data_IF_304090935789
#
_entry.id   IF_304090935789
#
_cell.length_a   1.000
_cell.length_b   1.000
_cell.length_c   1.000
_cell.angle_alpha   90.00
_cell.angle_beta   90.00
_cell.angle_gamma   90.00
#
_symmetry.space_group_name_H-M   'P 1'
#
loop_
_entity.id
_entity.type
_entity.pdbx_description
1 polymer ?
#
# COMPACT_ATOMS: atom_id res chain seq x y z
N UNK A 1 -7.37 17.55 -5.13
CA UNK A 1 -7.07 16.54 -6.22
C UNK A 1 -7.49 15.03 -5.51
N UNK A 2 -8.25 14.20 -6.03
CA UNK A 2 -8.63 13.03 -5.20
C UNK A 2 -7.57 12.30 -5.43
N UNK A 3 -7.59 11.23 -4.50
CA UNK A 3 -6.55 10.17 -4.67
C UNK A 3 -6.22 9.56 -5.76
N UNK A 4 -4.95 9.42 -6.24
CA UNK A 4 -4.84 8.84 -7.36
C UNK A 4 -5.25 7.36 -7.56
N UNK A 5 -4.87 6.62 -6.09
CA UNK A 5 -4.87 5.15 -6.16
C UNK A 5 -6.54 4.44 -6.06
N UNK A 6 -7.35 5.54 -5.90
CA UNK A 6 -8.88 5.73 -5.39
C UNK A 6 -9.51 5.40 -6.80
N UNK A 7 -9.12 6.63 -7.53
CA UNK A 7 -9.41 6.41 -9.04
C UNK A 7 -8.45 5.75 -10.34
N UNK A 8 -7.87 4.82 -10.16
CA UNK A 8 -7.16 4.15 -11.46
C UNK A 8 -7.97 4.32 -12.42
N UNK A 9 -9.08 3.33 -12.12
CA UNK A 9 -9.72 2.80 -13.36
C UNK A 9 -10.21 4.30 -14.21
N UNK A 10 -10.44 5.58 -13.75
CA UNK A 10 -10.48 7.07 -14.45
C UNK A 10 -9.00 7.69 -15.04
N UNK A 11 -8.09 7.20 -14.75
CA UNK A 11 -6.83 7.74 -15.75
C UNK A 11 -6.87 7.18 -17.04
N UNK A 12 -6.04 7.69 -18.10
CA UNK A 12 -5.29 7.54 -19.32
C UNK A 12 -4.50 6.10 -19.07
N UNK A 13 -4.14 5.18 -19.68
CA UNK A 13 -3.43 3.69 -19.85
C UNK A 13 -2.64 4.29 -19.98
N UNK A 14 -1.64 5.39 -20.74
CA UNK A 14 -0.37 5.66 -20.35
C UNK A 14 -0.13 5.85 -18.24
N UNK A 15 -0.77 6.35 -17.85
CA UNK A 15 -0.44 6.59 -16.53
C UNK A 15 -0.89 5.50 -15.42
N UNK A 16 -2.01 4.82 -15.82
CA UNK A 16 -2.16 3.13 -15.20
C UNK A 16 -0.97 2.28 -15.66
N UNK A 17 -0.38 2.10 -16.51
CA UNK A 17 1.11 1.42 -17.19
C UNK A 17 1.87 1.71 -15.97
N UNK A 18 2.07 2.84 -15.78
CA UNK A 18 3.05 3.44 -14.95
C UNK A 18 2.75 3.29 -13.64
N UNK A 19 1.68 3.34 -12.78
CA UNK A 19 0.93 3.00 -11.88
C UNK A 19 1.88 1.35 -11.73
N UNK A 20 1.06 0.67 -12.69
CA UNK A 20 1.63 -0.67 -12.57
C UNK A 20 3.09 -0.89 -12.47
N UNK A 21 3.68 -0.72 -12.76
CA UNK A 21 5.07 -0.32 -12.86
C UNK A 21 5.42 0.23 -11.03
N UNK A 22 5.32 0.96 -10.64
CA UNK A 22 5.56 1.53 -9.86
C UNK A 22 5.16 0.32 -8.80
N UNK A 23 4.25 -0.36 -8.85
CA UNK A 23 3.99 -1.71 -7.96
C UNK A 23 4.42 -2.76 -7.78
N UNK A 24 5.57 -2.93 -8.90
CA UNK A 24 6.01 -4.12 -9.06
C UNK A 24 7.38 -3.55 -8.31
N UNK A 25 7.88 -2.45 -9.26
CA UNK A 25 9.45 -1.65 -8.58
C UNK A 25 9.16 -1.45 -6.90
N UNK A 26 7.88 -1.09 -6.25
CA UNK A 26 8.26 -1.21 -4.93
C UNK A 26 8.46 -2.57 -4.42
N UNK A 27 7.74 -3.12 -5.45
CA UNK A 27 7.29 -4.82 -5.00
C UNK A 27 8.70 -5.30 -4.82
N UNK A 28 9.79 -4.99 -5.69
CA UNK A 28 11.03 -5.84 -5.86
C UNK A 28 12.13 -5.37 -4.88
N UNK A 29 11.76 -4.08 -4.36
CA UNK A 29 12.95 -3.86 -3.27
C UNK A 29 12.73 -4.55 -2.18
N UNK A 30 14.45 -4.47 -1.81
CA UNK A 30 14.61 -5.52 -0.51
C UNK A 30 14.35 -5.15 0.36
N UNK A 31 14.27 -3.76 1.36
CA UNK A 31 13.85 -3.44 2.28
C UNK A 31 11.69 -3.49 2.68
N UNK A 32 11.33 -2.94 1.43
CA UNK A 32 9.83 -3.54 0.94
C UNK A 32 9.59 -5.48 1.13
N UNK A 33 10.23 -6.02 0.44
CA UNK A 33 10.32 -7.09 0.74
C UNK A 33 10.33 -8.12 2.19
N UNK A 34 11.45 -7.47 3.19
CA UNK A 34 11.84 -7.84 4.37
C UNK A 34 11.00 -7.59 5.36
N UNK A 35 10.23 -6.03 5.15
CA UNK A 35 8.94 -6.08 5.92
C UNK A 35 7.99 -6.43 5.87
N UNK A 36 7.60 -6.88 4.62
CA UNK A 36 6.67 -7.95 4.19
C UNK A 36 7.30 -9.27 4.87
N UNK A 37 8.05 -9.89 4.78
CA UNK A 37 8.09 -11.11 4.97
C UNK A 37 7.86 -11.16 6.41
N UNK A 38 8.44 -10.25 7.43
CA UNK A 38 8.09 -9.66 8.41
C UNK A 38 6.57 -9.67 9.21
N UNK A 39 6.12 -9.05 8.33
CA UNK A 39 4.47 -8.93 8.05
C UNK A 39 3.60 -10.46 8.25
N UNK A 40 3.76 -11.21 7.09
CA UNK A 40 3.60 -12.57 7.09
C UNK A 40 3.75 -13.75 7.55
N UNK A 41 5.14 -13.37 8.33
CA UNK A 41 5.50 -14.24 9.39
C UNK A 41 4.47 -14.09 10.73
N UNK A 42 4.13 -13.12 11.17
CA UNK A 42 3.12 -12.97 12.48
C UNK A 42 1.82 -13.14 12.22
N UNK A 43 1.38 -13.61 10.78
CA UNK A 43 -0.12 -14.12 10.86
C UNK A 43 -0.02 -16.00 10.72
N UNK A 44 -0.82 -16.05 11.58
CA UNK A 44 -1.00 -17.45 11.92
C UNK A 44 -1.90 -18.31 11.26
N UNK A 45 -1.29 -18.95 9.90
CA UNK A 45 -2.22 -19.54 8.91
C UNK A 45 -2.70 -20.89 9.32
N UNK A 46 -3.83 -21.22 9.64
CA UNK A 46 -4.61 -22.78 9.41
C UNK A 46 -4.07 -23.46 8.11
N UNK A 47 -4.15 -25.07 8.35
CA UNK A 47 -3.70 -25.65 7.01
C UNK A 47 -5.08 -25.70 6.41
N UNK A 48 -4.40 -25.51 4.90
CA UNK A 48 -5.18 -24.80 3.75
C UNK A 48 -6.18 -23.87 3.84
N UNK A 49 -5.50 -22.63 4.32
CA UNK A 49 -6.07 -21.46 4.48
C UNK A 49 -6.32 -20.94 3.36
N UNK A 50 -7.89 -20.39 3.09
CA UNK A 50 -8.17 -19.31 2.01
C UNK A 50 -7.84 -17.93 2.17
N UNK A 51 -7.09 -17.38 1.54
CA UNK A 51 -6.50 -16.11 1.53
C UNK A 51 -7.63 -14.83 0.78
N UNK A 52 -8.14 -14.10 1.25
CA UNK A 52 -8.23 -13.03 0.44
C UNK A 52 -7.19 -11.80 0.47
N UNK A 53 -6.60 -11.23 -0.60
CA UNK A 53 -6.04 -10.13 -0.69
C UNK A 53 -6.92 -8.68 -0.76
N UNK A 54 -7.57 -8.04 -0.29
CA UNK A 54 -8.17 -6.45 -0.35
C UNK A 54 -7.24 -5.29 -1.17
N UNK A 55 -7.29 -4.77 -2.45
CA UNK A 55 -6.77 -3.91 -2.99
C UNK A 55 -5.13 -4.52 -3.49
N UNK A 56 -5.09 -5.72 -4.25
CA UNK A 56 -4.24 -6.23 -4.45
C UNK A 56 -3.36 -5.65 -5.18
N UNK A 57 -3.41 -4.46 -5.76
CA UNK A 57 -3.03 -4.59 -7.37
C UNK A 57 -2.52 -5.23 -8.36
N UNK A 58 -0.97 -5.25 -8.63
CA UNK A 58 -0.55 -6.02 -9.88
C UNK A 58 -0.34 -7.39 -9.30
N UNK A 59 -1.10 -7.42 -8.02
CA UNK A 59 -1.03 -8.99 -7.39
C UNK A 59 0.39 -9.22 -6.92
N UNK A 60 1.38 -8.67 -6.43
CA UNK A 60 2.87 -8.68 -5.60
C UNK A 60 2.59 -9.60 -4.51
N UNK A 61 1.62 -9.24 -3.72
CA UNK A 61 1.27 -9.75 -2.41
C UNK A 61 0.62 -11.10 -2.41
N UNK A 62 -0.55 -11.03 -3.49
CA UNK A 62 -0.78 -12.53 -3.99
C UNK A 62 -0.01 -13.44 -4.22
N UNK A 63 0.63 -13.09 -5.27
CA UNK A 63 1.72 -13.88 -5.94
C UNK A 63 2.78 -14.42 -4.45
N UNK A 64 2.92 -13.35 -3.74
CA UNK A 64 3.86 -14.26 -2.39
C UNK A 64 3.05 -15.25 -1.20
N UNK A 65 1.97 -14.44 -0.93
CA UNK A 65 1.11 -15.32 -0.04
C UNK A 65 0.56 -16.80 -0.70
N UNK A 66 0.59 -17.01 -2.39
CA UNK A 66 0.12 -18.35 -3.00
C UNK A 66 1.53 -19.16 -2.47
N UNK A 67 2.76 -18.42 -2.61
CA UNK A 67 4.06 -19.47 -1.93
C UNK A 67 3.76 -19.66 -0.82
N UNK A 68 3.10 -19.20 -0.12
CA UNK A 68 3.28 -19.58 1.68
C UNK A 68 2.94 -21.16 2.10
N UNK A 69 3.32 -21.54 3.03
CA UNK A 69 3.51 -22.93 3.26
C UNK A 69 1.84 -22.58 4.22
N UNK A 70 0.74 -23.64 3.97
CA UNK A 70 -0.09 -23.73 4.72
C UNK A 70 -1.38 -22.99 4.04
N UNK A 71 -0.84 -22.28 3.14
CA UNK A 71 -2.35 -21.55 1.86
C UNK A 71 -2.47 -22.38 1.04
N UNK A 72 -4.14 -22.80 0.82
CA UNK A 72 -4.61 -23.18 -0.14
C UNK A 72 -5.00 -22.61 -1.29
N UNK A 73 -5.27 -21.35 -1.44
CA UNK A 73 -6.08 -20.62 -2.35
C UNK A 73 -5.62 -19.33 -1.73
N UNK A 74 -5.94 -18.22 -3.11
CA UNK A 74 -5.48 -16.69 -2.51
C UNK A 74 -6.62 -16.16 -4.36
N UNK A 75 -7.27 -15.37 -3.26
CA UNK A 75 -8.04 -14.35 -4.42
C UNK A 75 -7.59 -12.93 -3.97
N UNK A 76 -7.26 -12.43 -5.01
CA UNK A 76 -6.59 -10.89 -4.95
C UNK A 76 -8.33 -10.04 -5.75
N UNK A 77 -8.01 -8.72 -4.90
CA UNK A 77 -9.35 -8.25 -5.30
C UNK A 77 -8.94 -6.57 -5.15
N UNK A 78 -9.19 -5.66 -6.53
CA UNK A 78 -9.27 -4.47 -6.70
C UNK A 78 -10.13 -3.89 -7.28
N UNK A 79 -10.09 -2.68 -7.29
CA UNK A 79 -11.11 -1.88 -7.86
C UNK A 79 -11.14 -1.16 -9.45
N UNK A 80 -9.63 -0.96 -9.47
CA UNK A 80 -9.33 -1.18 -11.10
C UNK A 80 -8.78 -2.47 -12.19
N UNK A 81 -9.80 -2.22 -13.27
CA UNK A 81 -9.66 -3.38 -13.73
C UNK A 81 -8.18 -3.60 -14.63
N UNK A 82 -7.99 -2.64 -15.26
CA UNK A 82 -6.27 -2.45 -16.10
C UNK A 82 -5.23 -3.33 -14.63
N UNK A 83 -5.55 -3.26 -13.55
CA UNK A 83 -4.74 -3.58 -12.53
C UNK A 83 -4.77 -5.35 -12.08
N UNK A 84 -5.66 -5.30 -12.19
CA UNK A 84 -6.58 -7.19 -11.90
C UNK A 84 -6.57 -7.84 -13.31
N UNK A 85 -6.22 -7.01 -14.95
CA UNK A 85 -6.06 -8.04 -16.13
C UNK A 85 -4.33 -8.27 -16.26
N UNK A 86 -3.53 -6.84 -15.48
CA UNK A 86 -1.95 -7.25 -15.33
C UNK A 86 -1.70 -8.22 -14.10
N UNK A 87 -2.49 -8.01 -12.81
CA UNK A 87 -2.51 -9.22 -12.10
C UNK A 87 -2.39 -10.86 -12.20
N UNK A 88 -3.50 -10.66 -13.14
CA UNK A 88 -3.71 -12.48 -13.87
C UNK A 88 -2.54 -12.94 -14.83
N UNK A 89 -1.66 -11.32 -15.56
CA UNK A 89 -1.08 -12.09 -16.87
C UNK A 89 0.25 -12.16 -15.88
N UNK A 90 0.84 -11.38 -14.63
CA UNK A 90 1.68 -12.13 -13.99
C UNK A 90 1.51 -12.99 -13.39
N UNK A 91 0.81 -13.75 -12.75
CA UNK A 91 0.61 -14.92 -11.95
C UNK A 91 -0.08 -16.01 -12.63
N UNK A 92 -0.13 -16.07 -14.44
CA UNK A 92 -0.49 -16.76 -14.89
C UNK A 92 0.15 -18.53 -14.82
N UNK A 93 1.02 -18.60 -14.12
CA UNK A 93 1.58 -19.82 -13.52
C UNK A 93 1.39 -20.64 -11.91
N UNK A 94 0.28 -19.83 -11.88
CA UNK A 94 0.01 -20.05 -10.17
C UNK A 94 -1.60 -20.06 -10.30
N UNK A 95 -1.71 -21.54 -10.28
CA UNK A 95 -3.12 -22.13 -10.37
C UNK A 95 -3.93 -21.84 -9.20
N UNK A 96 -3.87 -22.11 -8.12
CA UNK A 96 -4.71 -21.56 -6.79
C UNK A 96 -4.87 -19.91 -6.49
N UNK A 97 -4.07 -19.25 -7.70
CA UNK A 97 -4.84 -17.44 -7.44
C UNK A 97 -6.11 -16.99 -8.47
N UNK A 98 -6.64 -16.48 -8.20
CA UNK A 98 -7.61 -15.75 -8.53
C UNK A 98 -7.41 -14.40 -8.66
N UNK A 99 -8.35 -13.35 -9.62
CA UNK A 99 -8.16 -12.13 -9.26
C UNK A 99 -9.67 -11.60 -10.01
N UNK A 100 -10.59 -11.13 -8.99
CA UNK A 100 -11.57 -10.07 -9.57
C UNK A 100 -11.65 -8.80 -9.08
N UNK A 101 -12.49 -8.14 -9.64
CA UNK A 101 -12.76 -6.35 -9.85
C UNK A 101 -13.67 -6.71 -8.90
N UNK A 102 -13.23 -5.78 -7.45
CA UNK A 102 -13.99 -5.54 -6.40
C UNK A 102 -13.86 -4.62 -5.63
N UNK A 103 -14.94 -3.03 -4.74
CA UNK A 103 -14.75 -2.61 -4.16
C UNK A 103 -14.45 -3.17 -2.73
N UNK A 104 -13.42 -2.54 -1.77
CA UNK A 104 -13.47 -2.86 -0.82
C UNK A 104 -14.38 -2.64 0.48
N UNK A 105 -15.28 -1.44 0.08
CA UNK A 105 -16.49 -1.54 0.89
C UNK A 105 -17.81 -2.26 0.54
N UNK A 106 -17.63 -2.96 -0.13
CA UNK A 106 -18.72 -3.98 -0.89
C UNK A 106 -18.47 -5.17 -1.60
N UNK A 107 -17.94 -6.53 -0.68
CA UNK A 107 -16.95 -7.64 -0.93
C UNK A 107 -17.77 -8.52 -1.58
N UNK A 108 -17.82 -9.27 -3.13
CA UNK A 108 -18.97 -9.80 -3.71
C UNK A 108 -18.74 -11.53 -3.19
N UNK A 109 -17.90 -11.71 -2.07
CA UNK A 109 -18.16 -12.57 -1.43
C UNK A 109 -19.38 -13.26 0.03
N UNK A 110 -19.34 -14.29 0.26
CA UNK A 110 -20.49 -14.94 1.16
C UNK A 110 -20.00 -14.42 2.76
N UNK A 111 -20.73 -14.25 3.69
CA UNK A 111 -20.02 -14.43 4.94
C UNK A 111 -19.24 -15.86 5.90
N UNK A 112 -18.40 -15.47 6.21
CA UNK A 112 -17.41 -16.72 6.62
C UNK A 112 -16.52 -17.67 5.13
N UNK A 113 -16.15 -16.78 3.79
CA UNK A 113 -15.70 -17.75 3.31
C UNK A 113 -14.21 -17.39 3.29
N UNK A 114 -13.66 -16.98 4.48
CA UNK A 114 -12.14 -16.42 4.27
C UNK A 114 -11.41 -17.18 5.68
N UNK A 115 -10.14 -17.43 5.87
CA UNK A 115 -9.52 -17.95 6.69
C UNK A 115 -8.57 -16.47 7.25
N UNK A 116 -8.47 -15.77 6.19
CA UNK A 116 -7.43 -14.39 6.59
C UNK A 116 -7.76 -13.76 5.43
N UNK A 117 -8.12 -12.22 5.55
CA UNK A 117 -7.97 -10.98 4.55
C UNK A 117 -6.84 -10.61 5.15
N UNK A 118 -6.35 -10.06 4.12
CA UNK A 118 -5.39 -9.08 3.94
C UNK A 118 -4.98 -7.55 3.40
N UNK A 119 -4.64 -6.38 4.03
CA UNK A 119 -4.70 -5.33 3.50
C UNK A 119 -2.91 -5.01 3.18
N UNK A 120 -2.63 -4.63 2.02
CA UNK A 120 -1.06 -4.29 1.79
C UNK A 120 -1.37 -2.52 1.31
N UNK A 121 -0.84 -1.97 1.70
CA UNK A 121 -0.56 -0.40 1.55
C UNK A 121 -2.03 -0.30 1.01
N UNK A 122 -3.06 -0.22 1.35
CA UNK A 122 -4.81 0.36 0.87
C UNK A 122 -4.91 0.85 1.12
N UNK A 123 -5.73 0.61 3.30
CA UNK A 123 -6.66 1.08 3.92
C UNK A 123 -6.39 2.57 3.78
N UNK A 124 -5.33 3.15 3.19
CA UNK A 124 -4.29 4.72 3.01
C UNK A 124 -4.89 5.37 2.18
N UNK A 125 -5.66 4.40 1.35
CA UNK A 125 -6.53 5.45 0.15
C UNK A 125 -7.72 4.83 -0.45
N UNK A 126 -8.14 4.02 0.68
CA UNK A 126 -10.26 3.90 0.58
C UNK A 126 -10.81 4.48 1.98
N UNK A 127 -11.40 5.03 0.58
CA UNK A 127 -12.62 6.40 1.07
C UNK A 127 -12.93 6.05 2.36
N UNK A 128 -13.70 5.08 2.45
CA UNK A 128 -14.53 4.78 3.79
C UNK A 128 -13.67 3.18 4.17
N UNK A 129 -12.44 3.46 5.18
CA UNK A 129 -11.80 2.33 5.83
C UNK A 129 -12.98 1.64 6.50
N UNK A 130 -13.43 2.21 7.69
CA UNK A 130 -14.50 1.57 8.55
C UNK A 130 -15.61 0.47 7.86
N UNK A 131 -15.97 0.74 6.53
CA UNK A 131 -16.68 -0.37 5.82
C UNK A 131 -15.62 -1.27 5.07
N UNK A 132 -14.30 -1.10 4.70
CA UNK A 132 -13.64 -1.96 4.33
C UNK A 132 -12.94 -3.08 5.87
N UNK A 133 -13.34 -2.60 6.44
CA UNK A 133 -12.58 -3.36 8.02
C UNK A 133 -14.03 -4.30 8.46
N UNK A 134 -14.87 -3.95 8.13
CA UNK A 134 -16.81 -4.57 8.13
C UNK A 134 -16.28 -5.61 7.57
N UNK A 135 -16.89 -5.33 6.01
CA UNK A 135 -16.90 -6.23 5.22
C UNK A 135 -15.67 -7.34 5.38
N UNK A 136 -14.26 -6.79 5.91
CA UNK A 136 -13.15 -8.31 6.06
C UNK A 136 -14.01 -8.89 7.46
N UNK A 137 -14.21 -8.38 8.10
CA UNK A 137 -15.18 -8.72 9.24
C UNK A 137 -16.01 -9.75 8.89
N UNK A 138 -17.07 -9.34 8.32
CA UNK A 138 -18.30 -10.50 7.68
C UNK A 138 -17.30 -11.55 6.75
N UNK A 139 -16.59 -11.03 5.64
CA UNK A 139 -16.09 -12.21 4.84
C UNK A 139 -15.21 -13.28 5.69
N UNK A 140 -14.77 -13.03 6.73
CA UNK A 140 -13.53 -13.51 7.52
C UNK A 140 -14.63 -14.77 8.51
N UNK A 141 -13.98 -16.19 8.21
CA UNK A 141 -14.82 -17.10 9.28
C UNK A 141 -14.49 -17.09 10.96
N UNK A 142 -15.11 -17.52 11.87
CA UNK A 142 -14.65 -17.45 13.38
C UNK A 142 -13.67 -18.29 13.15
N UNK A 143 -12.67 -17.17 13.73
CA UNK A 143 -10.98 -17.80 14.57
C UNK A 143 -10.20 -17.04 12.95
N UNK A 144 -11.35 -16.76 12.36
CA UNK A 144 -9.96 -15.77 10.99
C UNK A 144 -9.38 -14.65 11.54
N UNK A 145 -8.41 -14.40 10.73
CA UNK A 145 -7.41 -13.07 10.53
C UNK A 145 -7.30 -11.69 9.59
N UNK A 146 -8.26 -10.61 10.69
CA UNK A 146 -7.59 -9.58 9.53
C UNK A 146 -6.17 -9.03 9.97
N UNK A 147 -5.45 -9.14 8.87
CA UNK A 147 -4.09 -8.42 8.76
C UNK A 147 -4.00 -7.12 8.13
N UNK A 148 -3.23 -6.38 7.96
CA UNK A 148 -2.79 -4.97 7.65
C UNK A 148 -1.35 -4.60 7.23
N UNK A 149 -1.19 -4.24 6.52
CA UNK A 149 0.35 -3.65 6.59
C UNK A 149 -0.33 -2.45 5.75
N UNK A 150 0.63 -1.32 6.15
CA UNK A 150 0.32 0.48 5.30
C UNK A 150 1.69 0.96 5.79
N UNK A 151 1.92 2.28 4.99
CA UNK A 151 2.64 2.92 5.52
C UNK A 151 1.89 4.11 6.56
N UNK A 152 2.87 4.54 7.37
CA UNK A 152 2.50 5.60 8.18
C UNK A 152 2.86 6.49 7.35
N UNK A 153 2.09 7.88 6.47
CA UNK A 153 2.32 8.88 6.04
C UNK A 153 2.92 10.03 6.56
N UNK A 154 2.32 10.12 7.67
CA UNK A 154 2.41 11.43 8.92
C UNK A 154 3.84 11.20 8.83
N UNK A 155 4.80 10.04 8.85
CA UNK A 155 5.79 10.09 8.82
C UNK A 155 6.86 10.44 8.11
N UNK A 156 6.63 10.66 6.18
CA UNK A 156 7.38 10.36 5.45
C UNK A 156 8.21 11.74 5.04
N UNK A 157 9.67 11.59 5.42
CA UNK A 157 10.22 12.60 5.24
C UNK A 157 11.33 12.63 4.18
N UNK A 158 12.14 13.38 3.48
CA UNK A 158 13.32 13.29 2.56
C UNK A 158 14.24 14.68 3.01
N UNK A 159 13.84 15.26 4.49
CA UNK A 159 14.55 16.60 5.56
C UNK A 159 16.27 15.94 6.00
N UNK A 160 16.72 16.65 5.65
CA UNK A 160 18.20 16.70 5.85
C UNK A 160 18.66 17.63 7.44
N UNK A 161 17.41 18.53 7.51
CA UNK A 161 17.87 19.45 8.05
C UNK A 161 16.26 20.10 8.56
N UNK A 162 16.28 21.14 9.43
CA UNK A 162 14.96 22.34 9.30
C UNK A 162 14.73 23.03 8.32
N UNK A 163 13.31 22.90 8.28
CA UNK A 163 12.92 23.70 6.97
C UNK A 163 13.78 23.18 5.67
N UNK A 164 13.65 22.02 5.69
CA UNK A 164 14.16 21.77 3.99
C UNK A 164 13.85 21.60 2.81
N UNK A 165 13.74 22.54 1.98
CA UNK A 165 12.51 22.40 0.91
C UNK A 165 12.21 20.84 0.08
N UNK A 166 12.93 20.62 0.28
CA UNK A 166 12.51 18.91 -0.57
C UNK A 166 11.26 18.28 0.31
N UNK A 167 11.23 18.72 1.50
CA UNK A 167 9.89 18.38 2.09
C UNK A 167 8.92 18.69 2.21
N UNK A 168 8.76 20.13 1.17
CA UNK A 168 7.30 20.47 0.59
C UNK A 168 6.96 19.49 -0.64
N UNK A 169 7.66 18.75 -0.89
CA UNK A 169 6.98 18.04 -2.42
C UNK A 169 6.60 16.19 -1.66
N UNK A 170 7.34 16.03 -0.51
CA UNK A 170 7.13 14.95 -0.09
C UNK A 170 5.42 15.66 0.48
N UNK A 171 4.97 16.44 0.87
CA UNK A 171 4.08 17.28 2.16
C UNK A 171 2.77 17.39 0.37
N UNK A 172 3.27 17.85 -0.07
CA UNK A 172 2.37 17.85 -1.58
C UNK A 172 1.74 16.48 -2.65
N UNK A 173 2.59 15.64 -2.45
CA UNK A 173 2.35 14.24 -2.91
C UNK A 173 1.72 13.67 -1.67
N UNK A 174 1.80 13.56 -0.79
CA UNK A 174 0.72 12.87 0.43
C UNK A 174 -0.49 13.47 0.24
N UNK A 175 -0.50 14.85 0.06
CA UNK A 175 -1.90 15.77 -0.04
C UNK A 175 -2.87 15.05 -1.21
N UNK A 176 -1.94 14.69 -2.55
CA UNK A 176 -2.76 14.54 -3.55
C UNK A 176 -2.55 13.10 -3.66
N UNK A 177 -1.91 12.01 -3.16
CA UNK A 177 -2.45 10.76 -3.58
C UNK A 177 -2.36 9.40 -2.15
N UNK A 178 -2.64 10.17 -1.15
CA UNK A 178 -3.06 9.57 0.29
C UNK A 178 -4.29 10.12 0.60
N UNK A 179 -5.59 9.36 0.85
CA UNK A 179 -6.42 9.59 1.44
C UNK A 179 -6.78 9.78 2.88
N UNK A 180 -6.02 8.99 3.86
CA UNK A 180 -6.06 9.06 5.13
C UNK A 180 -4.77 8.96 5.41
N UNK A 181 -3.51 9.66 5.68
CA UNK A 181 -2.38 9.49 6.15
C UNK A 181 -2.29 8.99 7.58
N UNK A 182 -2.94 8.76 8.48
CA UNK A 182 -3.22 8.45 9.92
C UNK A 182 -3.60 6.99 10.20
N UNK A 183 -4.91 6.73 8.62
CA UNK A 183 -5.24 5.23 9.01
C UNK A 183 -4.60 3.91 10.16
N UNK A 184 -3.39 3.91 9.61
CA UNK A 184 -2.53 3.11 10.45
C UNK A 184 -2.84 3.37 11.93
N UNK A 185 -2.72 4.31 12.23
CA UNK A 185 -3.07 4.45 13.66
C UNK A 185 -3.96 4.36 14.50
N UNK A 186 -4.87 4.66 13.53
CA UNK A 186 -6.57 4.32 13.93
C UNK A 186 -6.75 2.81 13.84
N UNK A 187 -6.33 2.58 12.93
CA UNK A 187 -6.84 0.68 12.67
C UNK A 187 -6.87 0.35 14.09
N UNK A 188 -6.05 -0.23 14.77
CA UNK A 188 -6.37 -0.90 16.08
C UNK A 188 -7.67 -0.56 16.97
N UNK A 189 -7.59 0.60 16.86
CA UNK A 189 -9.23 0.68 17.93
C UNK A 189 -10.05 0.85 16.06
N UNK A 190 -10.21 1.10 14.97
CA UNK A 190 -11.16 0.85 14.26
C UNK A 190 -11.59 -1.00 14.28
N UNK A 191 -10.01 -2.15 14.20
CA UNK A 191 -10.74 -3.14 14.44
C UNK A 191 -11.38 -3.49 15.15
N UNK A 192 -10.98 -3.13 16.77
CA UNK A 192 -11.95 -3.55 17.55
C UNK A 192 -13.15 -2.90 18.05
N UNK A 193 -13.39 -1.78 17.43
CA UNK A 193 -15.34 -0.87 17.03
C UNK A 193 -15.47 -2.24 16.17
N UNK A 194 -15.25 -2.15 14.88
CA UNK A 194 -15.55 -3.65 14.21
C UNK A 194 -16.07 -4.85 14.72
N UNK A 195 -15.61 -5.17 16.09
CA UNK A 195 -15.43 -6.26 16.80
C UNK A 195 -14.35 -7.71 16.98
N UNK A 196 -13.32 -7.28 15.57
CA UNK A 196 -11.88 -7.77 16.31
C UNK A 196 -11.63 -7.60 17.57
N UNK A 197 -10.65 -8.65 17.67
CA UNK A 197 -10.11 -8.88 19.19
C UNK A 197 -8.88 -9.08 18.97
N UNK A 198 -8.12 -9.16 20.26
CA UNK A 198 -6.19 -9.72 20.22
C UNK A 198 -6.07 -8.52 18.99
N UNK A 199 -5.96 -7.75 18.54
CA UNK A 199 -5.25 -6.59 17.87
C UNK A 199 -3.72 -6.42 18.21
N UNK A 200 -3.13 -6.74 17.49
CA UNK A 200 -1.39 -6.58 17.79
C UNK A 200 -0.91 -5.42 16.62
N UNK A 201 0.01 -4.41 16.86
CA UNK A 201 0.74 -3.46 15.49
C UNK A 201 1.89 -3.40 15.87
N UNK A 202 2.78 -3.59 14.66
CA UNK A 202 4.12 -3.91 14.71
C UNK A 202 4.46 -2.71 13.87
N UNK A 203 5.73 -1.99 14.24
CA UNK A 203 5.95 -0.96 12.98
C UNK A 203 7.59 -1.56 12.49
N UNK A 204 7.73 -1.01 11.32
CA UNK A 204 9.05 -0.99 10.99
C UNK A 204 9.68 0.54 9.94
N UNK A 205 10.63 0.56 9.95
CA UNK A 205 11.44 1.60 9.68
C UNK A 205 11.58 0.98 7.55
N UNK A 206 11.55 1.98 7.30
CA UNK A 206 12.47 2.13 5.48
C UNK A 206 12.71 3.21 5.34
N UNK A 207 14.17 3.48 5.15
CA UNK A 207 15.27 4.31 4.73
C UNK A 207 15.74 4.36 4.01
N UNK A 208 15.94 5.20 2.46
CA UNK A 208 16.91 5.25 1.92
C UNK A 208 18.06 6.47 2.10
N UNK A 209 19.79 6.15 1.84
CA UNK A 209 20.18 6.49 2.28
C UNK A 209 21.26 6.84 1.14
N UNK A 210 22.02 7.90 0.97
CA UNK A 210 22.56 7.83 -0.78
C UNK A 210 22.06 7.75 -2.41
N UNK A 211 21.71 7.01 -2.23
CA UNK A 211 20.60 6.14 -3.80
C UNK A 211 19.50 6.25 -3.18
N UNK A 212 18.77 7.65 -3.74
CA UNK A 212 17.36 7.54 -3.47
C UNK A 212 16.57 6.72 -4.99
N UNK A 213 16.09 5.76 -4.69
CA UNK A 213 15.13 5.31 -5.78
C UNK A 213 13.84 5.14 -5.59
N UNK A 214 13.75 4.84 -4.37
CA UNK A 214 11.90 5.02 -4.01
C UNK A 214 11.95 6.80 -3.60
N UNK A 215 11.88 6.72 -2.69
CA UNK A 215 11.56 8.42 -2.21
C UNK A 215 12.06 9.35 -2.98
N UNK A 216 13.04 9.57 -4.35
CA UNK A 216 13.33 10.26 -5.68
C UNK A 216 12.28 10.41 -6.18
N UNK A 217 10.70 9.15 -6.25
CA UNK A 217 9.76 9.30 -7.04
C UNK A 217 9.11 10.03 -6.32
N UNK A 218 9.02 10.20 -5.12
CA UNK A 218 7.98 10.62 -3.89
C UNK A 218 8.04 12.07 -4.32
N UNK A 219 9.91 12.84 -4.36
CA UNK A 219 9.86 14.22 -4.80
C UNK A 219 9.30 14.87 -5.97
N UNK A 220 9.63 13.66 -7.29
CA UNK A 220 9.45 14.06 -8.31
C UNK A 220 7.63 14.42 -8.96
N UNK A 221 7.27 13.39 -7.96
CA UNK A 221 5.60 13.44 -7.81
C UNK A 221 4.83 14.59 -7.05
N UNK A 222 5.44 14.73 -5.89
CA UNK A 222 5.04 15.77 -5.72
C UNK A 222 5.26 17.04 -5.75
N UNK A 223 6.43 17.27 -6.86
CA UNK A 223 6.90 18.44 -7.64
C UNK A 223 6.02 18.60 -8.71
N UNK A 224 5.44 17.72 -9.38
CA UNK A 224 4.61 18.06 -10.46
C UNK A 224 2.90 18.07 -9.69
N UNK A 225 3.02 17.39 -8.76
CA UNK A 225 1.47 18.11 -7.88
C UNK A 225 1.98 19.73 -7.44
N UNK A 226 2.68 20.24 -7.53
CA UNK A 226 3.14 21.72 -6.72
C UNK A 226 2.68 22.37 -8.12
N UNK A 227 3.71 21.78 -8.74
CA UNK A 227 3.01 22.45 -10.58
C UNK A 227 1.63 22.59 -11.14
N UNK A 228 1.03 21.32 -10.48
CA UNK A 228 -0.19 21.62 -11.79
C UNK A 228 -1.46 22.15 -11.10
N UNK A 229 -1.11 22.38 -9.42
CA UNK A 229 -1.70 23.18 -8.43
C UNK A 229 -1.97 24.89 -8.61
N UNK A 230 -0.06 24.62 -9.05
CA UNK A 230 -0.01 26.31 -9.40
C UNK A 230 0.84 26.92 -8.09
N UNK A 231 0.80 25.87 -6.87
CA UNK A 231 1.59 26.56 -5.95
C UNK A 231 3.32 26.74 -6.10
N UNK A 232 3.89 26.06 -7.05
CA UNK A 232 5.44 26.76 -7.84
C UNK A 232 5.46 26.69 -9.17
N UNK A 233 5.97 27.61 -9.77
CA UNK A 233 6.41 27.64 -11.43
C UNK A 233 7.53 26.64 -11.33
N UNK A 234 7.89 26.61 -12.69
CA UNK A 234 8.38 25.50 -13.30
C UNK A 234 9.58 25.32 -12.98
N UNK A 235 10.26 26.74 -12.66
CA UNK A 235 11.73 27.18 -12.67
C UNK A 235 11.78 26.58 -11.00
N UNK A 236 11.25 26.68 -10.05
CA UNK A 236 11.56 26.18 -8.55
C UNK A 236 11.03 25.00 -8.82
N UNK A 237 10.54 24.17 -9.39
CA UNK A 237 10.19 22.61 -9.50
C UNK A 237 11.22 21.69 -10.31
N UNK A 238 12.07 22.68 -11.03
CA UNK A 238 13.21 22.05 -11.95
C UNK A 238 14.22 22.50 -10.74
N UNK A 239 14.24 23.30 -9.85
CA UNK A 239 15.42 23.42 -9.22
C UNK A 239 15.54 22.59 -7.79
N UNK A 240 13.74 22.11 -7.16
CA UNK A 240 13.97 21.08 -6.05
C UNK A 240 13.79 19.72 -6.67
N UNK A 241 14.21 19.16 -8.04
CA UNK A 241 14.27 18.24 -8.78
C UNK A 241 15.93 18.08 -8.99
N UNK A 242 16.08 18.95 -9.32
CA UNK A 242 17.86 19.21 -9.44
C UNK A 242 18.89 19.43 -8.18
N UNK A 243 17.65 19.48 -7.07
CA UNK A 243 18.50 19.19 -5.68
C UNK A 243 18.51 18.25 -5.06
N UNK A 244 17.42 17.28 -5.02
CA UNK A 244 16.96 16.08 -4.74
C UNK A 244 18.38 15.02 -5.74
N UNK A 245 18.45 15.16 -7.24
CA UNK A 245 19.42 14.61 -7.99
C UNK A 245 21.16 14.72 -7.28
N UNK A 246 21.05 15.98 -7.03
CA UNK A 246 22.76 16.47 -6.90
C UNK A 246 22.59 15.86 -5.28
N UNK A 247 21.71 15.60 -4.48
CA UNK A 247 22.01 15.14 -3.21
C UNK A 247 22.20 13.55 -3.24
N UNK A 248 21.65 12.78 -3.92
CA UNK A 248 21.92 10.69 -4.57
C UNK A 248 23.35 11.59 -5.29
N UNK A 249 23.81 12.33 -6.25
CA UNK A 249 25.50 12.00 -6.72
C UNK A 249 26.20 12.54 -5.66
N UNK A 250 26.01 13.27 -4.89
CA UNK A 250 26.88 13.32 -3.75
C UNK A 250 26.78 12.37 -2.72
N UNK A 251 25.95 11.29 -2.53
CA UNK A 251 25.45 10.54 -1.34
C UNK A 251 25.15 11.00 -0.54
N UNK A 252 24.52 12.30 -0.65
CA UNK A 252 23.87 12.89 1.19
C UNK A 252 22.04 12.84 1.10
N UNK A 253 21.69 12.15 -0.04
CA UNK A 253 20.51 12.25 -0.29
C UNK A 253 19.69 11.32 1.37
N UNK A 254 18.61 11.55 1.90
CA UNK A 254 17.45 10.99 2.98
C UNK A 254 16.53 11.04 2.42
N UNK A 255 15.86 9.75 2.18
CA UNK A 255 14.47 9.61 2.57
C UNK A 255 13.91 8.60 3.58
N UNK A 256 12.59 8.60 4.45
CA UNK A 256 12.44 7.60 5.70
C UNK A 256 10.90 8.04 4.92
N UNK A 257 10.22 6.98 5.63
CA UNK A 257 9.06 6.69 5.94
C UNK A 257 8.89 5.23 6.85
N UNK A 258 8.23 5.28 8.08
CA UNK A 258 7.68 3.98 8.96
C UNK A 258 6.75 3.95 8.05
N UNK A 259 6.33 1.97 8.15
CA UNK A 259 5.31 0.98 8.04
C UNK A 259 4.97 0.51 9.47
N UNK A 260 3.77 0.21 9.13
CA UNK A 260 3.41 -0.73 10.34
C UNK A 260 2.41 -1.72 9.82
N UNK A 261 2.24 -2.87 10.77
CA UNK A 261 1.01 -3.75 10.23
C UNK A 261 0.34 -4.08 11.65
N UNK A 262 -1.08 -4.46 11.40
CA UNK A 262 -2.07 -4.58 12.24
C UNK A 262 -2.54 -6.21 12.05
N UNK A 263 -2.76 -7.03 13.12
CA UNK A 263 -3.30 -8.10 13.18
C UNK A 263 -4.16 -8.10 13.97
N UNK A 264 -5.47 -8.86 14.13
CA UNK A 264 -6.67 -8.64 14.64
C UNK A 264 -7.36 -10.26 14.59
N UNK A 265 -8.24 -10.81 15.41
CA UNK A 265 -8.66 -12.40 15.26
C UNK A 265 -10.20 -11.50 15.46
N UNK A 266 -11.40 -12.27 14.37
CA UNK A 266 -12.47 -12.49 14.67
C UNK A 266 -12.82 -13.80 15.78
N UNK A 267 -13.29 -13.57 16.66
CA UNK A 267 -14.00 -14.55 17.63
C UNK A 267 -15.40 -14.52 17.04
#
# INVERSE_FOLDING_TARGET
MADVWSNVAGLDDETQERLAGVLETRGADPQQQEMRHRFLAAIELSAAARVLEVGCGTGVLTRTLAQLAGVASVVGVDLAPSLIEKARELASDLPDVTFEVADAASLPFAEASFDVVVFDSTLSHVPDSRRAVEEAFRVLRPAGVLAAFDGDYATATVAVRQHDPLQTCVDAMLAGSVHDRFVLRQLPALARECGFQDTAYRSYGFAETGEGVYMLTVVDRGAAVLLADGVAGEELVAALKAEARRRVEAGSFFGHIAYGSVTALKR
#
